data_IF_371999873430
#
_entry.id   IF_371999873430
#
_cell.length_a   1.000
_cell.length_b   1.000
_cell.length_c   1.000
_cell.angle_alpha   90.00
_cell.angle_beta   90.00
_cell.angle_gamma   90.00
#
_symmetry.space_group_name_H-M   'P 1'
#
loop_
_entity.id
_entity.type
_entity.pdbx_description
1 polymer ?
#
# COMPACT_ATOMS: atom_id res chain seq x y z
N UNK A 1 11.10 4.54 5.25
CA UNK A 1 11.48 5.63 6.75
C UNK A 1 12.32 4.73 7.67
N UNK A 2 11.72 3.86 7.96
CA UNK A 2 12.60 3.00 9.14
C UNK A 2 14.74 2.58 8.42
N UNK A 3 14.53 2.86 7.21
CA UNK A 3 16.38 2.12 6.46
C UNK A 3 16.40 3.74 6.71
N UNK A 4 16.06 5.12 6.91
CA UNK A 4 16.47 6.56 6.44
C UNK A 4 16.70 6.81 8.14
N UNK A 5 16.07 6.14 9.08
CA UNK A 5 16.19 6.55 10.75
C UNK A 5 17.18 5.26 10.82
N UNK A 6 17.38 4.29 10.66
CA UNK A 6 18.75 3.79 10.81
C UNK A 6 20.30 4.36 9.97
N UNK A 7 19.89 4.49 8.81
CA UNK A 7 21.07 5.12 8.38
C UNK A 7 21.45 6.61 8.98
N UNK A 8 20.64 7.50 9.46
CA UNK A 8 21.16 8.72 10.47
C UNK A 8 21.38 8.01 11.98
N UNK A 9 21.33 7.31 12.51
CA UNK A 9 21.91 6.90 13.65
C UNK A 9 23.54 6.57 13.59
N UNK A 10 24.28 6.51 12.35
CA UNK A 10 25.59 5.76 12.17
C UNK A 10 26.21 4.99 13.31
N UNK A 11 25.24 4.26 14.16
CA UNK A 11 25.61 3.30 14.93
C UNK A 11 24.47 2.23 14.36
N UNK A 12 25.13 0.66 14.62
CA UNK A 12 24.13 -0.19 14.64
C UNK A 12 23.26 -0.34 16.13
N UNK A 13 21.92 0.10 15.44
CA UNK A 13 20.59 0.03 16.28
C UNK A 13 20.16 -1.11 16.69
N UNK A 14 20.13 -0.50 18.28
CA UNK A 14 19.80 -1.67 19.05
C UNK A 14 18.23 -2.07 18.83
N UNK A 15 18.40 -3.29 19.01
CA UNK A 15 16.91 -4.25 19.01
C UNK A 15 15.67 -3.31 19.37
N UNK A 16 15.57 -2.95 20.41
CA UNK A 16 14.25 -1.94 21.51
C UNK A 16 14.35 -0.48 20.48
N UNK A 17 15.30 0.05 19.66
CA UNK A 17 15.15 1.16 19.41
C UNK A 17 14.31 1.06 17.65
N UNK A 18 15.04 0.11 17.06
CA UNK A 18 14.18 -0.24 15.74
C UNK A 18 13.08 -0.85 15.97
N UNK A 19 12.59 -1.36 17.00
CA UNK A 19 11.14 -2.12 17.54
C UNK A 19 10.19 -0.92 17.59
N UNK A 20 10.91 -0.04 18.27
CA UNK A 20 10.04 1.14 18.67
C UNK A 20 9.88 2.32 17.84
N UNK A 21 10.51 2.46 16.90
CA UNK A 21 10.29 2.68 15.15
C UNK A 21 9.47 2.25 14.06
N UNK A 22 9.46 0.45 14.27
CA UNK A 22 8.67 -0.18 13.80
C UNK A 22 7.01 0.51 14.39
N UNK A 23 6.99 -0.21 15.37
CA UNK A 23 5.45 0.07 16.09
C UNK A 23 5.00 1.65 16.07
N UNK A 24 5.94 2.37 15.70
CA UNK A 24 5.56 3.95 15.78
C UNK A 24 4.99 4.29 13.79
N UNK A 25 5.55 3.39 13.53
CA UNK A 25 5.19 3.78 11.54
C UNK A 25 4.31 2.86 11.29
N UNK A 26 3.80 2.14 12.13
CA UNK A 26 2.56 0.99 12.11
C UNK A 26 1.57 1.09 12.45
N UNK A 27 1.92 2.39 13.84
CA UNK A 27 0.52 2.73 14.17
C UNK A 27 0.32 3.73 13.56
N UNK A 28 1.75 4.98 13.39
CA UNK A 28 0.83 6.17 12.54
C UNK A 28 0.41 5.54 11.40
N UNK A 29 0.54 4.61 10.51
CA UNK A 29 -0.15 4.12 9.30
C UNK A 29 -1.45 3.86 9.57
N UNK A 30 -1.72 2.54 10.85
CA UNK A 30 -3.10 2.62 10.79
C UNK A 30 -4.37 3.60 11.39
N UNK A 31 -3.57 4.59 11.94
CA UNK A 31 -3.91 6.00 12.52
C UNK A 31 -4.60 6.94 11.01
N UNK A 32 -3.35 6.82 10.42
CA UNK A 32 -3.37 7.75 9.42
C UNK A 32 -4.59 6.88 8.17
N UNK A 33 -4.09 6.26 8.24
CA UNK A 33 -5.02 5.15 7.05
C UNK A 33 -6.27 4.66 7.35
N UNK A 34 -6.49 5.14 8.98
CA UNK A 34 -8.14 4.97 9.20
C UNK A 34 -8.98 6.23 8.98
N UNK A 35 -8.04 7.41 9.14
CA UNK A 35 -8.57 8.99 9.25
C UNK A 35 -8.90 9.31 7.66
N UNK A 36 -7.98 8.96 6.92
CA UNK A 36 -8.16 9.15 4.99
C UNK A 36 -9.50 8.36 4.47
N UNK A 37 -9.05 6.88 4.65
CA UNK A 37 -9.75 5.86 4.91
C UNK A 37 -11.54 6.10 5.00
N UNK A 38 -11.88 6.94 6.16
CA UNK A 38 -13.16 7.57 6.71
C UNK A 38 -13.40 8.40 5.95
N UNK A 39 -12.93 9.48 5.74
CA UNK A 39 -12.80 11.00 4.91
C UNK A 39 -13.07 10.49 3.46
N UNK A 40 -12.50 9.74 2.61
CA UNK A 40 -12.59 9.11 1.68
C UNK A 40 -14.55 8.28 1.42
N UNK A 41 -14.56 7.60 2.37
CA UNK A 41 -15.91 6.78 2.57
C UNK A 41 -16.91 7.56 2.64
N UNK A 42 -17.02 8.76 3.35
CA UNK A 42 -17.68 10.18 3.96
C UNK A 42 -18.13 10.88 2.17
N UNK A 43 -17.00 10.84 1.51
CA UNK A 43 -17.09 11.05 0.45
C UNK A 43 -17.82 9.75 -0.78
N UNK A 44 -17.56 9.12 -1.01
CA UNK A 44 -18.21 8.18 -1.46
C UNK A 44 -19.75 7.98 -1.17
N UNK A 45 -19.69 8.28 0.29
CA UNK A 45 -21.61 7.76 0.76
C UNK A 45 -22.37 9.21 -0.34
N UNK A 46 -21.68 10.64 -0.41
CA UNK A 46 -22.32 11.51 -0.63
C UNK A 46 -22.08 11.78 -2.58
N UNK A 47 -21.77 10.56 -3.07
CA UNK A 47 -22.06 10.40 -4.77
C UNK A 47 -22.34 9.44 -5.28
N UNK A 48 -23.14 9.21 -6.13
CA UNK A 48 -23.89 8.45 -7.22
C UNK A 48 -23.53 7.97 -8.43
N UNK A 49 -22.41 8.01 -8.37
CA UNK A 49 -21.69 8.05 -10.21
C UNK A 49 -20.27 7.05 -9.46
N UNK A 50 -20.50 5.40 -10.38
CA UNK A 50 -19.37 4.86 -10.21
C UNK A 50 -17.87 5.00 -10.89
N UNK A 51 -17.80 5.66 -11.55
CA UNK A 51 -16.72 6.74 -12.12
C UNK A 51 -15.93 7.15 -10.77
N UNK A 52 -16.83 8.20 -10.84
CA UNK A 52 -16.71 9.33 -9.33
C UNK A 52 -15.47 8.31 -8.13
N UNK A 53 -16.70 7.30 -7.43
CA UNK A 53 -16.45 6.34 -6.76
C UNK A 53 -14.99 5.55 -7.03
N UNK A 54 -14.77 5.34 -8.18
CA UNK A 54 -13.61 4.33 -8.67
C UNK A 54 -12.16 5.66 -8.39
N UNK A 55 -12.34 6.13 -8.69
CA UNK A 55 -11.16 7.49 -8.90
C UNK A 55 -11.04 7.75 -7.53
N UNK A 56 -11.65 8.04 -6.83
CA UNK A 56 -11.81 8.70 -5.32
C UNK A 56 -10.49 6.98 -4.53
N UNK A 57 -11.22 5.74 -5.10
CA UNK A 57 -10.30 4.93 -4.62
C UNK A 57 -9.13 5.06 -5.25
N UNK A 58 -8.71 5.54 -6.37
CA UNK A 58 -7.40 5.72 -7.12
C UNK A 58 -6.56 7.19 -6.54
N UNK A 59 -7.45 8.07 -6.53
CA UNK A 59 -6.25 9.08 -5.52
C UNK A 59 -6.56 9.08 -3.87
N UNK A 60 -6.82 7.94 -3.24
CA UNK A 60 -6.69 7.55 -2.25
C UNK A 60 -5.47 6.69 -1.78
N UNK A 61 -5.77 5.73 -2.91
CA UNK A 61 -4.63 5.12 -3.31
C UNK A 61 -2.79 5.77 -3.57
N UNK A 62 -3.03 6.45 -4.26
CA UNK A 62 -1.80 7.20 -4.94
C UNK A 62 -1.70 8.52 -3.84
N UNK A 63 -2.84 9.28 -3.69
CA UNK A 63 -2.36 10.26 -2.95
C UNK A 63 -2.23 10.04 -1.53
N UNK A 64 -2.74 9.25 -0.75
CA UNK A 64 -2.71 8.50 0.33
C UNK A 64 -1.21 7.70 0.60
N UNK A 65 -0.77 7.31 0.01
CA UNK A 65 0.16 6.66 -0.02
C UNK A 65 1.26 7.71 0.06
N UNK A 66 1.28 8.50 -0.87
CA UNK A 66 2.27 9.92 -1.66
C UNK A 66 2.31 11.00 0.14
N UNK A 67 1.03 10.94 0.59
CA UNK A 67 0.75 11.93 1.97
C UNK A 67 1.02 11.20 3.35
N UNK A 68 1.22 9.89 2.96
CA UNK A 68 1.87 9.02 4.40
C UNK A 68 3.55 8.71 4.89
N UNK A 69 4.01 8.83 3.03
CA UNK A 69 5.78 9.10 3.23
C UNK A 69 5.57 10.05 4.00
N UNK A 70 5.59 11.25 3.42
CA UNK A 70 5.56 12.63 4.21
C UNK A 70 5.51 12.65 5.53
N UNK A 71 4.27 12.30 5.89
CA UNK A 71 4.20 12.34 7.55
C UNK A 71 4.89 10.91 8.16
N UNK A 72 5.96 10.10 7.16
CA UNK A 72 6.89 9.43 7.96
C UNK A 72 6.04 7.81 8.91
N UNK A 73 5.16 7.67 8.12
CA UNK A 73 4.40 6.34 8.62
C UNK A 73 4.22 5.50 7.57
N UNK A 74 3.60 4.00 7.89
CA UNK A 74 3.97 3.25 6.63
C UNK A 74 2.59 2.77 5.47
N UNK A 75 3.26 3.77 4.32
CA UNK A 75 2.14 3.74 3.54
C UNK A 75 1.70 2.14 3.29
N UNK A 76 1.79 1.49 3.23
CA UNK A 76 1.20 0.13 2.80
C UNK A 76 0.40 -0.10 3.67
N UNK A 77 0.70 -0.09 5.13
CA UNK A 77 -0.40 -0.34 6.44
C UNK A 77 -1.61 0.62 6.22
N UNK A 78 -1.12 1.79 6.23
CA UNK A 78 -2.59 2.96 5.66
C UNK A 78 -3.26 3.09 4.94
N UNK A 79 -2.12 2.39 3.52
CA UNK A 79 -3.63 1.78 2.74
C UNK A 79 -4.09 0.21 3.15
N UNK A 80 -4.03 -0.34 3.37
CA UNK A 80 -4.32 -1.58 3.80
C UNK A 80 -5.78 -1.22 4.79
N UNK A 81 -5.78 -0.16 6.01
CA UNK A 81 -6.72 0.25 6.56
C UNK A 81 -7.42 0.95 5.77
N UNK A 82 -7.25 2.08 5.00
CA UNK A 82 -8.38 2.65 3.99
C UNK A 82 -8.77 1.80 3.31
N UNK A 83 -8.49 0.87 3.02
CA UNK A 83 -8.79 -0.75 1.93
C UNK A 83 -9.80 -1.52 3.06
N UNK A 84 -9.67 -1.60 4.07
CA UNK A 84 -10.70 -2.33 4.58
C UNK A 84 -11.72 -1.67 4.83
N UNK A 85 -11.54 -0.37 5.23
CA UNK A 85 -13.13 0.82 5.54
C UNK A 85 -13.62 0.68 4.54
N UNK A 86 -13.23 1.48 3.18
CA UNK A 86 -13.89 1.32 1.97
C UNK A 86 -14.64 -0.21 2.05
N UNK A 87 -13.49 -0.86 1.92
CA UNK A 87 -13.86 -2.80 1.10
C UNK A 87 -15.40 -3.16 2.03
N UNK A 88 -15.25 -2.76 3.61
CA UNK A 88 -16.19 -2.92 4.43
C UNK A 88 -17.78 -2.33 4.43
N UNK A 89 -16.86 -0.97 5.43
CA UNK A 89 -18.44 0.15 5.40
C UNK A 89 -18.85 0.51 4.04
N UNK A 90 -17.56 0.76 2.84
CA UNK A 90 -18.21 1.57 1.64
C UNK A 90 -18.95 0.60 1.17
N UNK A 91 -18.96 -0.62 0.67
CA UNK A 91 -19.53 -1.34 0.26
C UNK A 91 -20.84 -1.25 1.18
N UNK A 92 -21.28 -2.13 2.21
CA UNK A 92 -22.37 -2.24 3.19
C UNK A 92 -23.03 -1.50 3.22
N UNK A 93 -22.84 0.26 3.12
CA UNK A 93 -23.58 1.31 3.69
C UNK A 93 -23.51 2.09 2.85
N UNK A 94 -22.41 2.53 1.80
CA UNK A 94 -22.42 3.69 0.45
C UNK A 94 -22.78 2.97 -0.86
N UNK A 95 -22.12 2.02 -1.10
CA UNK A 95 -22.12 1.81 -2.86
C UNK A 95 -23.78 0.74 -3.04
N UNK A 96 -24.08 0.93 -4.28
CA UNK A 96 -24.85 -0.16 -5.14
C UNK A 96 -24.53 -0.96 -5.49
N UNK A 97 -25.19 -2.21 -6.02
CA UNK A 97 -24.43 -3.45 -6.34
C UNK A 97 -23.34 -3.25 -7.54
N UNK A 98 -24.09 -1.86 -8.63
CA UNK A 98 -23.08 -1.77 -10.22
C UNK A 98 -21.74 -1.08 -9.37
N UNK A 99 -22.10 -0.04 -8.60
CA UNK A 99 -21.08 0.21 -8.40
C UNK A 99 -19.78 -0.80 -7.67
N UNK A 100 -20.09 -1.29 -6.71
CA UNK A 100 -19.47 -2.63 -6.27
C UNK A 100 -18.52 -3.39 -7.22
N UNK A 101 -19.28 -3.94 -8.52
CA UNK A 101 -18.93 -4.86 -9.62
C UNK A 101 -17.95 -3.98 -10.46
N UNK A 102 -18.03 -2.71 -10.60
CA UNK A 102 -17.44 -1.68 -11.67
C UNK A 102 -16.25 -1.61 -10.46
N UNK A 103 -16.16 -1.29 -9.27
CA UNK A 103 -15.25 -1.19 -8.63
C UNK A 103 -14.28 -2.67 -8.23
N UNK A 104 -14.80 -3.62 -8.60
CA UNK A 104 -14.02 -4.98 -8.18
C UNK A 104 -13.24 -5.33 -9.60
N UNK A 105 -14.02 -5.01 -10.56
CA UNK A 105 -13.28 -5.27 -11.74
C UNK A 105 -12.29 -4.64 -12.66
N UNK A 106 -12.53 -3.19 -11.81
CA UNK A 106 -11.36 -1.89 -12.19
C UNK A 106 -9.96 -2.56 -11.17
N UNK A 107 -10.05 -3.17 -9.74
CA UNK A 107 -9.05 -2.93 -8.99
C UNK A 107 -8.54 -4.76 -9.66
N UNK A 108 -9.25 -5.44 -10.25
CA UNK A 108 -8.64 -6.76 -9.88
C UNK A 108 -7.89 -6.83 -11.83
N UNK A 109 -8.90 -5.92 -12.66
CA UNK A 109 -7.58 -5.60 -13.61
C UNK A 109 -6.67 -5.23 -13.42
N UNK A 110 -6.39 -3.76 -12.60
CA UNK A 110 -4.81 -3.27 -12.06
C UNK A 110 -4.40 -4.01 -11.18
N UNK A 111 -4.73 -4.64 -10.23
CA UNK A 111 -3.84 -5.86 -9.48
C UNK A 111 -3.31 -6.73 -11.29
N UNK A 112 -4.13 -7.53 -11.94
CA UNK A 112 -3.38 -8.39 -12.93
C UNK A 112 -2.19 -7.78 -13.77
N UNK A 113 -2.53 -6.18 -13.93
CA UNK A 113 -1.39 -5.19 -14.71
C UNK A 113 -0.68 -5.02 -13.71
N UNK A 114 -0.49 -4.97 -13.00
CA UNK A 114 0.76 -4.85 -11.73
C UNK A 114 1.48 -5.94 -11.32
N UNK A 115 0.54 -7.22 -11.00
CA UNK A 115 1.67 -8.24 -10.71
C UNK A 115 2.39 -8.88 -12.54
N UNK A 116 1.45 -8.48 -13.22
CA UNK A 116 2.01 -8.95 -15.02
C UNK A 116 3.37 -7.91 -15.07
N UNK A 117 3.20 -7.14 -14.55
CA UNK A 117 4.25 -5.97 -14.91
C UNK A 117 5.61 -6.39 -13.95
N UNK A 118 5.04 -6.63 -12.47
CA UNK A 118 6.06 -7.17 -11.49
C UNK A 118 7.50 -7.91 -11.85
N UNK A 119 6.19 -9.13 -12.08
CA UNK A 119 7.04 -10.51 -13.16
C UNK A 119 7.56 -10.05 -14.33
N UNK A 120 7.04 -8.97 -15.33
CA UNK A 120 7.81 -9.20 -16.12
C UNK A 120 9.71 -8.28 -15.78
N UNK A 121 9.35 -7.19 -14.94
CA UNK A 121 10.95 -6.42 -13.91
C UNK A 121 10.96 -7.60 -13.17
N UNK A 122 10.73 -8.38 -12.41
CA UNK A 122 11.95 -9.57 -11.82
C UNK A 122 12.40 -10.40 -13.14
N UNK A 123 11.69 -10.66 -14.19
CA UNK A 123 12.43 -11.57 -15.39
C UNK A 123 13.34 -10.90 -15.99
N UNK A 124 13.54 -9.64 -16.28
CA UNK A 124 14.62 -8.63 -16.96
C UNK A 124 15.63 -8.57 -16.10
N UNK A 125 15.35 -8.50 -14.58
CA UNK A 125 16.53 -8.02 -13.56
C UNK A 125 17.27 -9.35 -13.72
N UNK A 126 16.38 -10.49 -13.39
CA UNK A 126 16.92 -12.27 -13.25
C UNK A 126 17.84 -11.76 -14.39
N UNK A 127 17.82 -11.77 -15.72
CA UNK A 127 18.63 -11.63 -17.02
C UNK A 127 20.10 -10.99 -17.20
N UNK A 128 20.31 -9.51 -16.16
CA UNK A 128 21.16 -8.82 -16.00
C UNK A 128 22.03 -9.03 -15.01
N UNK A 129 21.89 -10.08 -13.89
CA UNK A 129 22.48 -10.39 -13.01
C UNK A 129 23.79 -11.52 -13.57
N UNK A 130 24.34 -10.90 -13.34
CA UNK A 130 25.76 -11.97 -13.15
C UNK A 130 25.95 -13.77 -12.57
N UNK A 131 24.97 -14.22 -13.29
CA UNK A 131 24.97 -15.53 -12.71
C UNK A 131 26.45 -16.33 -12.66
N UNK A 132 26.97 -16.42 -11.16
CA UNK A 132 27.81 -17.15 -11.14
C UNK A 132 27.90 -18.42 -9.99
N UNK A 133 28.57 -19.16 -10.29
CA UNK A 133 27.76 -20.74 -9.67
C UNK A 133 28.13 -20.13 -8.01
N UNK A 134 28.85 -19.74 -7.87
CA UNK A 134 28.50 -19.18 -6.34
C UNK A 134 27.40 -18.50 -5.41
N UNK A 135 26.92 -17.85 -6.62
CA UNK A 135 25.11 -17.12 -5.73
C UNK A 135 24.77 -18.35 -5.26
N UNK A 136 24.83 -19.74 -6.34
CA UNK A 136 23.48 -20.95 -6.42
C UNK A 136 24.09 -21.36 -5.53
N UNK A 137 25.17 -21.43 -4.89
CA UNK A 137 25.83 -22.43 -3.84
C UNK A 137 24.88 -21.12 -2.49
N UNK A 138 25.09 -19.81 -2.53
CA UNK A 138 25.19 -19.08 -1.78
C UNK A 138 23.30 -19.16 -1.05
N UNK A 139 22.24 -19.42 -2.39
CA UNK A 139 21.25 -19.28 -2.39
C UNK A 139 20.57 -20.66 -1.52
N UNK A 140 21.33 -21.82 -1.59
CA UNK A 140 21.04 -23.07 -1.59
C UNK A 140 21.51 -23.48 0.12
N UNK A 141 22.13 -22.43 0.61
CA UNK A 141 22.54 -22.40 2.32
C UNK A 141 21.47 -21.50 3.20
#
# INVERSE_FOLDING_TARGET
TVLLGIAQLGETPTVGETALLFVHEAVGGVLFGGLIGYAVYLMIKSIEQYQIEVMLTLALVIGGSAMASELHVSGPIAMVVAGLIIGNLGRNLAMNDMTRRYMDGFWELLDDMLNALLFALIGMELLLLPFSWQHLIAASL
#
